data_IF_450524610307
#
_entry.id   IF_450524610307
#
_cell.length_a   1.000
_cell.length_b   1.000
_cell.length_c   1.000
_cell.angle_alpha   90.00
_cell.angle_beta   90.00
_cell.angle_gamma   90.00
#
_symmetry.space_group_name_H-M   'P 1'
#
loop_
_entity.id
_entity.type
_entity.pdbx_description
1 polymer ?
#
# COMPACT_ATOMS: atom_id res chain seq x y z
N UNK A 1 -7.75 6.59 -1.31
CA UNK A 1 -6.82 7.85 -1.96
C UNK A 1 -6.50 8.33 -0.95
N UNK A 2 -5.11 8.61 -1.68
CA UNK A 2 -4.37 9.18 -0.59
C UNK A 2 -4.60 10.56 -0.05
N UNK A 3 -4.20 10.82 1.47
CA UNK A 3 -4.76 12.20 1.76
C UNK A 3 -4.11 13.64 1.37
N UNK A 4 -3.13 13.67 0.21
CA UNK A 4 -3.26 14.96 -0.15
C UNK A 4 -3.98 14.65 -1.50
N UNK A 5 -4.21 13.29 -2.19
CA UNK A 5 -4.56 13.04 -3.66
C UNK A 5 -3.67 12.93 -4.54
N UNK A 6 -2.13 12.75 -4.25
CA UNK A 6 -0.83 12.51 -5.19
C UNK A 6 -1.09 10.97 -6.29
N UNK A 7 -1.45 9.89 -4.89
CA UNK A 7 -1.76 8.86 -5.43
C UNK A 7 -3.08 7.85 -4.87
N UNK A 8 -3.75 7.14 -5.66
CA UNK A 8 -4.43 6.38 -5.52
C UNK A 8 -4.40 4.80 -5.25
N UNK A 9 -4.67 3.97 -4.25
CA UNK A 9 -4.77 2.80 -4.25
C UNK A 9 -6.08 1.71 -4.94
N UNK A 10 -5.98 1.01 -6.39
CA UNK A 10 -6.91 0.44 -6.53
C UNK A 10 -6.95 -1.27 -6.81
N UNK A 11 -7.73 -1.67 -5.47
CA UNK A 11 -7.71 -2.60 -4.71
C UNK A 11 -8.57 -3.59 -6.13
N UNK A 12 -7.64 -4.71 -6.10
CA UNK A 12 -8.38 -5.93 -6.64
C UNK A 12 -8.69 -6.90 -6.03
N UNK A 13 -9.91 -7.63 -5.78
CA UNK A 13 -10.75 -8.72 -4.49
C UNK A 13 -10.89 -8.34 -3.40
N UNK A 14 -11.49 -7.08 -3.12
CA UNK A 14 -11.26 -6.38 -2.05
C UNK A 14 -12.67 -7.37 -0.95
N UNK A 15 -12.67 -7.69 0.38
CA UNK A 15 -11.47 -7.38 1.26
C UNK A 15 -10.15 -7.75 0.92
N UNK A 16 -9.16 -6.87 1.55
CA UNK A 16 -7.72 -7.18 1.53
C UNK A 16 -7.87 -8.47 2.52
N UNK A 17 -6.92 -9.52 2.69
CA UNK A 17 -7.00 -10.80 3.55
C UNK A 17 -5.46 -11.01 4.01
N UNK A 18 -5.34 -11.28 5.29
CA UNK A 18 -4.24 -12.07 5.72
C UNK A 18 -4.35 -13.55 5.80
N UNK A 19 -5.21 -14.23 5.74
CA UNK A 19 -5.84 -15.89 5.45
C UNK A 19 -6.60 -15.81 4.27
N UNK A 20 -5.65 -16.62 3.06
CA UNK A 20 -6.24 -17.66 1.88
C UNK A 20 -5.50 -18.96 1.79
N UNK A 21 -6.67 -19.69 1.45
CA UNK A 21 -6.12 -21.21 0.96
C UNK A 21 -5.14 -21.27 0.23
N UNK A 22 -4.41 -20.44 -0.82
CA UNK A 22 -3.44 -20.85 -1.23
C UNK A 22 -2.21 -19.42 -1.02
N UNK A 23 -2.45 -18.93 0.13
CA UNK A 23 -1.84 -17.75 0.54
C UNK A 23 -2.25 -16.57 0.56
N UNK A 24 -2.29 -15.52 0.93
CA UNK A 24 -2.67 -14.24 0.56
C UNK A 24 -1.56 -13.62 -0.77
N UNK A 25 -2.51 -12.79 -1.42
CA UNK A 25 -2.18 -12.47 -2.68
C UNK A 25 -3.07 -10.88 -2.74
N UNK A 26 -2.43 -10.14 -2.44
CA UNK A 26 -3.67 -9.11 -2.10
C UNK A 26 -3.18 -7.75 -3.31
N UNK A 27 -3.73 -7.57 -3.95
CA UNK A 27 -3.51 -7.09 -5.66
C UNK A 27 -3.76 -5.39 -5.27
N UNK A 28 -2.98 -4.92 -5.49
CA UNK A 28 -2.91 -3.46 -5.83
C UNK A 28 -2.05 -2.51 -6.70
N UNK A 29 -3.15 -1.89 -7.56
CA UNK A 29 -2.79 -1.23 -8.61
C UNK A 29 -2.42 0.54 -7.81
N UNK A 30 -0.96 0.86 -7.74
CA UNK A 30 -0.66 2.12 -7.17
C UNK A 30 -1.14 3.24 -8.33
N UNK A 31 -1.47 4.40 -8.49
CA UNK A 31 -1.76 5.65 -9.33
C UNK A 31 -1.45 6.60 -8.89
N UNK A 32 -0.04 7.47 -9.69
CA UNK A 32 0.59 8.31 -8.89
C UNK A 32 -0.04 9.37 -10.33
N UNK A 33 -0.71 10.41 -9.79
CA UNK A 33 -0.73 11.47 -10.02
C UNK A 33 0.04 12.62 -11.17
N UNK A 34 1.34 12.25 -10.62
CA UNK A 34 2.91 12.53 -11.62
C UNK A 34 3.06 11.46 -12.49
N UNK A 35 3.30 11.91 -14.22
CA UNK A 35 3.60 11.20 -14.96
C UNK A 35 4.89 10.87 -14.92
N UNK A 36 5.72 11.31 -14.64
CA UNK A 36 7.19 11.48 -14.05
C UNK A 36 7.69 9.95 -13.93
N UNK A 37 8.87 9.58 -14.68
CA UNK A 37 9.61 8.49 -14.37
C UNK A 37 9.66 7.80 -13.01
N UNK A 38 9.11 6.88 -12.55
CA UNK A 38 8.49 6.36 -10.92
C UNK A 38 9.92 5.63 -10.78
N UNK A 39 10.62 6.24 -9.35
CA UNK A 39 11.07 5.49 -8.99
C UNK A 39 10.69 4.60 -8.05
N UNK A 40 11.34 3.84 -6.61
CA UNK A 40 10.49 2.38 -6.31
C UNK A 40 9.52 3.75 -5.21
N UNK A 41 8.20 2.36 -5.00
CA UNK A 41 7.24 3.17 -4.13
C UNK A 41 7.97 2.61 -2.62
N UNK A 42 8.19 3.38 -1.67
CA UNK A 42 8.21 2.70 -0.60
C UNK A 42 6.66 2.68 0.22
N UNK A 43 6.80 2.00 1.07
CA UNK A 43 5.45 1.83 1.69
C UNK A 43 5.79 1.38 3.26
N UNK A 44 6.07 2.18 4.04
CA UNK A 44 5.71 2.23 5.64
C UNK A 44 4.12 2.26 5.60
N UNK A 45 4.24 0.69 6.39
CA UNK A 45 2.97 0.58 7.22
C UNK A 45 2.55 0.47 8.54
N UNK A 46 1.90 1.07 9.52
CA UNK A 46 1.86 1.13 11.12
C UNK A 46 0.34 0.29 10.96
N UNK A 47 0.56 -0.55 11.74
CA UNK A 47 -1.39 -1.50 12.58
C UNK A 47 -1.93 0.08 13.65
N UNK A 48 -2.96 0.63 13.17
CA UNK A 48 -3.54 1.02 14.45
C UNK A 48 -4.07 0.64 15.46
N UNK A 49 -3.83 1.44 16.74
CA UNK A 49 -3.33 0.91 17.86
C UNK A 49 -2.95 0.09 18.38
N UNK A 50 -1.90 -0.18 17.57
CA UNK A 50 -0.61 -0.92 17.84
C UNK A 50 1.08 -0.52 17.64
N UNK A 51 1.70 -1.47 17.94
CA UNK A 51 3.26 -0.86 17.54
C UNK A 51 4.10 -2.11 16.61
N UNK A 52 3.09 -2.53 15.65
CA UNK A 52 3.17 -3.31 14.58
C UNK A 52 3.73 -2.35 13.33
N UNK A 53 4.71 -2.69 12.61
CA UNK A 53 5.30 -1.83 11.79
C UNK A 53 5.83 -3.33 10.56
N UNK A 54 5.46 -2.34 9.37
CA UNK A 54 6.11 -3.22 8.17
C UNK A 54 6.51 -2.50 6.94
N UNK A 55 7.43 -2.31 6.42
CA UNK A 55 7.93 -2.00 5.15
C UNK A 55 7.75 -2.92 4.09
N UNK A 56 7.28 -2.13 2.54
CA UNK A 56 6.96 -2.75 1.81
C UNK A 56 7.42 -1.96 0.40
N UNK A 57 7.82 -2.54 -0.47
CA UNK A 57 8.46 -1.41 -1.82
C UNK A 57 8.01 -2.56 -2.85
N UNK A 58 7.65 -1.13 -3.87
CA UNK A 58 7.35 -1.67 -5.39
C UNK A 58 8.18 -1.36 -6.38
N UNK A 59 9.31 -2.48 -6.64
CA UNK A 59 10.48 -1.76 -7.95
C UNK A 59 9.96 -1.13 -9.04
N UNK A 60 10.06 0.01 -9.27
CA UNK A 60 9.88 0.36 -10.12
C UNK A 60 8.55 1.10 -10.49
N UNK A 61 8.39 1.37 -8.65
CA UNK A 61 7.24 2.93 -8.55
C UNK A 61 5.91 2.36 -8.40
N UNK A 62 4.80 3.79 -8.25
CA UNK A 62 3.93 3.22 -8.31
C UNK A 62 3.25 2.46 -9.24
N UNK A 63 2.93 0.90 -9.23
CA UNK A 63 2.34 0.64 -10.05
C UNK A 63 1.61 -0.65 -9.76
N UNK A 64 1.53 -1.86 -10.24
CA UNK A 64 1.00 -2.84 -10.03
C UNK A 64 1.75 -3.90 -8.91
N UNK A 65 1.44 -4.13 -7.61
CA UNK A 65 1.96 -4.72 -6.83
C UNK A 65 0.73 -5.94 -6.13
N UNK A 66 1.74 -7.10 -5.61
CA UNK A 66 0.94 -7.67 -4.09
C UNK A 66 1.96 -7.18 -2.78
N UNK A 67 0.65 -6.77 -1.54
CA UNK A 67 0.77 -5.97 -0.79
C UNK A 67 0.46 -6.57 0.62
N UNK A 68 1.16 -7.47 1.07
CA UNK A 68 0.39 -8.72 2.04
C UNK A 68 0.89 -7.80 3.36
N UNK A 69 0.32 -7.71 4.28
CA UNK A 69 0.70 -7.51 5.94
C UNK A 69 -0.21 -8.56 6.80
N UNK A 70 0.86 -8.66 7.93
CA UNK A 70 0.79 -9.58 8.64
C UNK A 70 -0.60 -9.73 9.58
N UNK A 71 -0.96 -8.81 10.08
CA UNK A 71 -2.44 -9.00 10.82
C UNK A 71 -3.75 -8.45 9.95
N UNK A 72 -4.54 -8.39 10.40
CA UNK A 72 -6.27 -7.98 10.01
C UNK A 72 -6.01 -6.80 10.67
N UNK A 73 -7.13 -5.11 10.42
CA UNK A 73 -6.91 -4.35 10.59
C UNK A 73 -6.96 -3.12 9.81
N UNK A 74 -6.89 -1.76 10.58
CA UNK A 74 -6.60 -0.37 9.94
C UNK A 74 -5.38 -0.33 10.09
N UNK A 75 -4.34 -0.05 8.66
CA UNK A 75 -2.85 -0.16 8.66
C UNK A 75 -3.14 1.44 7.95
N UNK A 76 -1.88 2.57 9.23
CA UNK A 76 -1.49 3.79 8.23
C UNK A 76 -0.37 3.30 7.57
N UNK A 77 -0.55 4.13 5.95
CA UNK A 77 0.55 3.82 4.92
C UNK A 77 1.53 5.34 4.92
N UNK A 78 2.64 5.33 5.13
CA UNK A 78 3.08 6.71 5.02
C UNK A 78 4.03 5.93 3.34
N UNK A 79 3.36 6.38 2.09
CA UNK A 79 3.82 6.45 0.87
C UNK A 79 5.34 6.93 0.14
N UNK A 80 6.37 6.79 -0.12
CA UNK A 80 6.70 7.73 -0.77
C UNK A 80 7.88 7.15 -1.87
N UNK A 81 7.74 7.84 -2.88
CA UNK A 81 8.25 7.82 -4.03
C UNK A 81 8.93 8.86 -5.23
N UNK A 82 9.57 9.00 -5.92
CA UNK A 82 10.27 9.61 -6.72
C UNK A 82 10.31 11.51 -6.29
N UNK A 83 10.53 11.43 -4.61
CA UNK A 83 10.94 12.72 -3.35
C UNK A 83 9.22 12.92 -3.37
N UNK A 84 8.39 12.71 -3.73
CA UNK A 84 6.79 12.57 -3.23
C UNK A 84 6.24 11.66 -2.05
N UNK A 85 5.29 12.24 -1.32
CA UNK A 85 5.11 11.62 0.12
C UNK A 85 3.30 11.91 -0.17
N UNK A 86 2.84 10.72 0.24
CA UNK A 86 1.57 10.65 0.72
C UNK A 86 0.84 9.76 1.68
N UNK A 87 -0.52 9.79 2.34
CA UNK A 87 -0.52 9.05 3.36
C UNK A 87 -2.01 8.04 3.14
N UNK A 88 -2.56 6.87 3.48
CA UNK A 88 -3.61 6.38 3.29
C UNK A 88 -3.79 5.58 4.02
N UNK A 89 -5.12 5.50 4.89
CA UNK A 89 -5.70 4.11 5.42
C UNK A 89 -5.67 2.87 4.60
N UNK A 90 -5.32 1.60 4.91
CA UNK A 90 -6.23 -0.08 4.11
C UNK A 90 -6.30 -0.34 5.37
N UNK A 91 -7.71 -1.33 4.92
CA UNK A 91 -8.11 -2.08 6.19
C UNK A 91 -7.83 -3.52 5.51
N UNK A 92 -7.87 -4.20 6.47
CA UNK A 92 -6.96 -6.15 6.17
C UNK A 92 -8.04 -6.78 6.96
N UNK A 93 -8.48 -7.91 6.36
CA UNK A 93 -9.29 -8.69 7.30
C UNK A 93 -8.78 -10.26 7.36
#
# INVERSE_FOLDING_TARGET
MGDRGDIVAAIFGYPLTVVRPQGPTNKVLWVSKSSEPAGDLVIEAELDGSGTSETRRVPGGPGPSIIDLPQPGCWHLTLTWSGRTDTLDLVYQ
#
